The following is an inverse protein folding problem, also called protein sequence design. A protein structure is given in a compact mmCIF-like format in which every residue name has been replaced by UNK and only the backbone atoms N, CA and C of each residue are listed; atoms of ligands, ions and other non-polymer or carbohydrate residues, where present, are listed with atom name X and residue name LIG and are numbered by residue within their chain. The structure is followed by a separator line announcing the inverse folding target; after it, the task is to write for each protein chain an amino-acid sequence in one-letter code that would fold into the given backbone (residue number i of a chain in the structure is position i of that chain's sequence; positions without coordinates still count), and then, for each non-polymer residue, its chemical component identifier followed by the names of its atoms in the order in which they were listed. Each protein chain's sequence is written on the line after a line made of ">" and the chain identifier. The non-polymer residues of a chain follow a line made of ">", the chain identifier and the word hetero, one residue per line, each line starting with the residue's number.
data_IF_627548007659
#
_entry.id   IF_627548007659
#
_cell.length_a   1.000
_cell.length_b   1.000
_cell.length_c   1.000
_cell.angle_alpha   90.00
_cell.angle_beta   90.00
_cell.angle_gamma   90.00
#
_symmetry.space_group_name_H-M   'P 1'
#
loop_
_entity.id
_entity.type
_entity.pdbx_description
1 polymer ?
#
# COMPACT_ATOMS: atom_id res chain seq x y z
N UNK A 1 7.49 7.29 -6.19
CA UNK A 1 8.31 5.82 -6.22
C UNK A 1 9.44 6.07 -6.69
N UNK A 2 9.89 5.82 -8.28
CA UNK A 2 10.88 6.18 -8.81
C UNK A 2 11.61 7.22 -8.85
N UNK A 3 11.12 8.16 -8.53
CA UNK A 3 12.14 9.06 -8.15
C UNK A 3 12.38 9.39 -6.48
N UNK A 4 12.28 7.96 -5.62
CA UNK A 4 12.41 8.10 -4.52
C UNK A 4 13.60 7.19 -4.44
N UNK A 5 13.02 6.21 -5.06
CA UNK A 5 13.97 4.74 -5.03
C UNK A 5 14.86 4.49 -5.91
N UNK A 6 14.48 5.34 -7.47
CA UNK A 6 15.94 5.28 -8.58
C UNK A 6 15.36 4.18 -9.29
N UNK A 7 16.29 4.03 -10.49
CA UNK A 7 16.44 2.90 -11.48
C UNK A 7 16.55 1.54 -10.88
N UNK A 8 16.82 1.33 -10.12
CA UNK A 8 17.47 -0.11 -9.24
C UNK A 8 16.07 -0.38 -8.45
N UNK A 9 15.03 -0.12 -8.55
CA UNK A 9 14.07 -0.62 -7.50
C UNK A 9 13.23 -1.51 -8.33
N UNK A 10 13.25 -2.65 -7.29
CA UNK A 10 12.81 -3.83 -7.52
C UNK A 10 11.09 -3.76 -7.68
N UNK A 11 10.47 -3.04 -7.21
CA UNK A 11 8.71 -2.50 -6.90
C UNK A 11 8.14 -3.14 -5.83
N UNK A 12 8.78 -3.32 -4.69
CA UNK A 12 8.78 -3.73 -3.49
C UNK A 12 8.88 -2.57 -1.87
N UNK A 13 8.38 -2.50 -1.36
CA UNK A 13 8.34 -1.66 -0.44
C UNK A 13 8.68 -2.50 1.00
N UNK A 14 9.82 -1.86 1.71
CA UNK A 14 9.56 -2.65 3.14
C UNK A 14 8.48 -2.32 4.23
N UNK A 15 8.43 -3.04 4.95
CA UNK A 15 7.40 -3.53 5.75
C UNK A 15 7.34 -2.35 7.08
N UNK A 16 8.39 -1.66 7.70
CA UNK A 16 8.57 -0.57 8.84
C UNK A 16 9.67 0.10 8.27
N UNK A 17 9.88 1.31 8.61
CA UNK A 17 10.81 2.50 8.56
C UNK A 17 10.87 3.02 9.90
N UNK A 18 12.51 3.72 10.54
CA UNK A 18 12.61 4.14 11.45
C UNK A 18 11.84 5.62 11.13
N UNK A 19 11.42 5.88 12.91
CA UNK A 19 10.57 7.34 12.58
C UNK A 19 11.47 8.37 12.56
N UNK A 20 12.90 8.18 12.47
CA UNK A 20 13.68 9.54 12.59
C UNK A 20 14.67 9.34 11.03
N UNK A 21 15.17 10.14 10.50
CA UNK A 21 16.11 10.26 9.41
C UNK A 21 16.99 9.70 9.61
N UNK A 22 17.71 8.53 8.88
CA UNK A 22 17.08 8.56 7.76
C UNK A 22 16.22 7.39 7.01
N UNK A 23 15.63 7.28 8.22
CA UNK A 23 14.48 6.44 7.87
C UNK A 23 14.93 4.92 7.43
N UNK A 24 15.95 4.24 7.99
CA UNK A 24 16.31 2.76 7.65
C UNK A 24 15.19 1.95 7.59
N UNK A 25 15.01 1.21 6.71
CA UNK A 25 14.65 0.02 6.34
C UNK A 25 14.16 -1.52 7.47
N UNK A 26 13.19 -1.48 8.30
CA UNK A 26 13.31 -2.50 9.11
C UNK A 26 12.28 -3.68 9.02
N UNK A 27 12.13 -5.43 9.18
CA UNK A 27 10.98 -5.99 9.59
C UNK A 27 11.22 -7.06 7.75
N UNK A 28 9.86 -7.38 7.52
CA UNK A 28 10.36 -8.23 6.31
C UNK A 28 10.69 -7.36 5.21
N UNK A 29 11.53 -7.64 4.30
CA UNK A 29 11.90 -6.93 3.05
C UNK A 29 10.94 -6.78 2.01
N UNK A 30 10.10 -7.42 1.80
CA UNK A 30 9.25 -7.55 1.05
C UNK A 30 7.70 -8.53 1.55
N UNK A 31 6.72 -7.48 1.92
CA UNK A 31 5.14 -7.71 1.95
C UNK A 31 4.27 -7.52 1.02
N UNK A 32 3.18 -8.53 0.82
CA UNK A 32 2.32 -8.16 -0.28
C UNK A 32 1.53 -6.82 0.52
N UNK A 33 0.95 -6.79 1.54
CA UNK A 33 0.15 -5.31 1.94
C UNK A 33 1.35 -4.27 1.84
N UNK A 34 2.25 -4.32 1.73
CA UNK A 34 3.20 -2.82 1.91
C UNK A 34 3.03 -2.02 0.38
N UNK A 35 2.66 -2.98 -0.39
CA UNK A 35 2.49 -2.63 -1.82
C UNK A 35 0.55 -2.41 -2.42
N UNK A 36 -0.12 -3.46 -1.67
CA UNK A 36 -1.19 -3.44 -2.21
C UNK A 36 -1.94 -2.55 -1.24
N UNK A 37 -1.61 -2.27 0.20
CA UNK A 37 -2.14 -1.07 0.31
C UNK A 37 -2.05 0.22 -0.14
N UNK A 38 -0.91 0.67 -0.55
CA UNK A 38 -0.97 1.57 -1.59
C UNK A 38 -1.86 1.95 -2.63
N UNK A 39 -1.86 0.39 -3.42
CA UNK A 39 -2.44 0.78 -4.61
C UNK A 39 -3.72 0.38 -4.58
N UNK A 40 -4.25 -0.16 -3.44
CA UNK A 40 -6.14 0.09 -3.02
C UNK A 40 -6.38 1.49 -2.75
N UNK A 41 -5.41 2.26 -1.26
CA UNK A 41 -5.98 3.53 -1.57
C UNK A 41 -5.84 4.53 -2.92
N UNK A 42 -5.28 4.55 -3.36
CA UNK A 42 -4.75 5.13 -5.01
C UNK A 42 -5.89 4.65 -5.98
N UNK A 43 -6.49 3.58 -6.03
CA UNK A 43 -7.93 3.16 -6.42
C UNK A 43 -8.95 3.47 -6.05
N UNK A 44 -9.05 3.33 -5.32
CA UNK A 44 -10.14 3.54 -3.51
C UNK A 44 -10.55 5.31 -3.76
N UNK A 45 -9.59 5.67 -3.17
CA UNK A 45 -9.93 7.24 -2.47
C UNK A 45 -8.98 7.94 -3.62
N UNK A 46 -8.29 7.89 -4.06
CA UNK A 46 -7.75 8.60 -4.78
C UNK A 46 -8.97 8.76 -6.83
N UNK A 47 -9.01 7.85 -7.04
CA UNK A 47 -9.58 7.96 -8.13
C UNK A 47 -10.86 7.37 -8.20
N UNK A 48 -11.67 7.19 -7.00
CA UNK A 48 -12.74 6.94 -6.50
C UNK A 48 -13.56 5.92 -7.45
N UNK A 49 -12.85 4.28 -7.24
CA UNK A 49 -12.72 3.48 -8.04
C UNK A 49 -13.46 2.60 -6.85
N UNK A 50 -14.60 2.16 -6.79
CA UNK A 50 -14.98 1.30 -5.62
C UNK A 50 -14.97 -0.16 -5.73
N UNK A 51 -14.80 -1.54 -5.42
CA UNK A 51 -14.42 -2.29 -5.43
C UNK A 51 -15.92 -2.85 -6.04
N UNK A 52 -16.71 -3.75 -7.16
CA UNK A 52 -17.71 -3.81 -7.62
C UNK A 52 -18.67 -4.49 -7.03
N UNK A 53 -18.21 -5.44 -5.65
CA UNK A 53 -19.08 -6.01 -4.99
C UNK A 53 -18.82 -5.45 -3.62
N UNK A 54 -18.34 -4.27 -3.18
CA UNK A 54 -18.24 -3.51 -1.92
C UNK A 54 -19.53 -3.43 -1.12
N UNK A 55 -20.69 -3.25 -1.97
CA UNK A 55 -22.03 -2.92 -0.97
C UNK A 55 -22.57 -4.15 -0.95
N UNK A 56 -22.68 -5.25 -1.70
CA UNK A 56 -22.76 -6.68 -1.28
C UNK A 56 -22.04 -6.71 -0.04
N UNK A 57 -20.87 -7.06 0.29
CA UNK A 57 -19.68 -6.97 1.23
C UNK A 57 -20.13 -6.28 2.12
N UNK A 58 -20.27 -5.15 2.32
CA UNK A 58 -20.37 -4.35 3.61
C UNK A 58 -21.68 -4.47 4.19
N UNK A 59 -22.57 -4.99 3.26
CA UNK A 59 -24.56 -5.00 3.50
C UNK A 59 -24.03 -6.63 4.30
N UNK A 60 -23.75 -7.52 3.70
CA UNK A 60 -23.33 -8.48 5.08
C UNK A 60 -22.88 -8.84 5.98
N UNK A 61 -21.41 -7.66 6.03
CA UNK A 61 -21.09 -7.41 7.52
C UNK A 61 -22.03 -6.22 8.29
N UNK A 62 -23.01 -6.18 8.59
CA UNK A 62 -24.20 -5.35 9.10
C UNK A 62 -23.59 -3.74 9.96
N UNK A 63 -23.07 -3.24 8.93
CA UNK A 63 -22.98 -1.66 9.81
C UNK A 63 -24.49 -0.67 8.99
#
# INVERSE_FOLDING_TARGET
>A
MLDVYGDAWDGSIYEIFDGDPPFAPHGCITQAWSVAEILRTWVEDIENITPRYESLVLHEVGV
#
